data_IF_989078137161
#
_entry.id   IF_989078137161
#
_cell.length_a   1.000
_cell.length_b   1.000
_cell.length_c   1.000
_cell.angle_alpha   90.00
_cell.angle_beta   90.00
_cell.angle_gamma   90.00
#
_symmetry.space_group_name_H-M   'P 1'
#
loop_
_entity.id
_entity.type
_entity.pdbx_description
1 polymer ?
#
# COMPACT_ATOMS: atom_id res chain seq x y z
N UNK A 1 -2.25 -21.25 8.30
CA UNK A 1 -3.58 -21.85 8.22
C UNK A 1 -4.61 -21.36 9.31
N UNK A 2 -5.41 -21.07 9.28
CA UNK A 2 -6.64 -20.92 10.22
C UNK A 2 -7.79 -21.12 9.91
N UNK A 3 -8.77 -22.36 10.95
CA UNK A 3 -9.80 -22.77 10.52
C UNK A 3 -9.49 -24.21 9.96
N UNK A 4 -10.31 -24.46 9.36
CA UNK A 4 -10.64 -26.15 8.39
C UNK A 4 -10.76 -25.42 7.02
N UNK A 5 -9.87 -25.51 6.06
CA UNK A 5 -9.72 -25.63 4.98
C UNK A 5 -10.98 -26.37 3.75
N UNK A 6 -11.88 -26.39 4.23
CA UNK A 6 -12.89 -26.87 3.28
C UNK A 6 -14.24 -26.10 2.40
N UNK A 7 -14.81 -26.50 1.87
CA UNK A 7 -15.63 -25.17 0.86
C UNK A 7 -16.90 -24.80 1.90
N UNK A 8 -17.08 -25.65 2.84
CA UNK A 8 -18.25 -25.63 3.49
C UNK A 8 -17.87 -24.68 4.61
N UNK A 9 -16.75 -24.46 5.01
CA UNK A 9 -16.28 -23.37 5.93
C UNK A 9 -15.94 -22.02 5.98
N UNK A 10 -16.06 -21.06 6.77
CA UNK A 10 -14.91 -20.18 7.18
C UNK A 10 -13.88 -20.30 7.45
N UNK A 11 -12.33 -19.86 6.64
CA UNK A 11 -10.93 -20.51 7.12
C UNK A 11 -10.47 -19.28 6.50
N UNK A 12 -8.61 -19.32 7.33
CA UNK A 12 -7.88 -17.96 6.97
C UNK A 12 -6.36 -18.79 6.33
N UNK A 13 -5.66 -18.07 5.34
CA UNK A 13 -4.37 -18.22 5.36
C UNK A 13 -3.61 -16.88 5.43
N UNK A 14 -2.50 -17.49 5.93
CA UNK A 14 -1.52 -16.24 6.36
C UNK A 14 -0.35 -16.46 4.60
N UNK A 15 0.25 -15.80 4.21
CA UNK A 15 1.39 -16.38 3.63
C UNK A 15 2.51 -15.16 3.74
N UNK A 16 3.54 -15.35 5.05
CA UNK A 16 4.52 -14.41 5.13
C UNK A 16 5.98 -14.88 4.65
N UNK A 17 6.71 -13.56 4.89
CA UNK A 17 7.98 -13.89 4.75
C UNK A 17 8.83 -12.28 5.32
N UNK A 18 10.19 -12.49 5.24
CA UNK A 18 10.58 -10.95 5.75
C UNK A 18 10.16 -9.63 5.18
N UNK A 19 9.94 -9.72 3.72
CA UNK A 19 9.47 -8.83 3.19
C UNK A 19 7.90 -8.65 2.85
N UNK A 20 7.04 -9.72 3.40
CA UNK A 20 5.98 -10.07 2.70
C UNK A 20 5.18 -10.41 3.96
N UNK A 21 3.61 -9.91 4.24
CA UNK A 21 2.66 -10.34 4.66
C UNK A 21 1.49 -10.74 4.17
N UNK A 22 0.64 -11.23 3.77
CA UNK A 22 -0.70 -11.77 3.37
C UNK A 22 -1.47 -12.11 4.16
N UNK A 23 -2.81 -11.54 4.18
CA UNK A 23 -3.89 -12.44 4.98
C UNK A 23 -5.17 -12.41 4.37
N UNK A 24 -5.44 -13.96 4.17
CA UNK A 24 -6.74 -14.34 3.42
C UNK A 24 -8.00 -14.68 3.98
N UNK A 25 -9.26 -13.99 3.72
CA UNK A 25 -9.94 -14.86 4.25
C UNK A 25 -10.94 -15.76 3.21
N UNK A 26 -11.54 -17.10 3.28
CA UNK A 26 -12.20 -17.75 2.67
C UNK A 26 -13.39 -18.15 3.11
N UNK A 27 -15.01 -17.91 2.44
CA UNK A 27 -15.78 -18.13 3.22
C UNK A 27 -16.49 -19.70 1.54
N UNK A 28 -17.07 -20.56 2.16
CA UNK A 28 -18.10 -20.76 0.77
C UNK A 28 -17.30 -21.32 -0.82
N UNK A 29 -15.82 -21.43 -0.39
CA UNK A 29 -14.65 -21.90 -1.34
C UNK A 29 -14.62 -19.99 -1.90
N UNK A 30 -14.99 -19.00 -1.40
CA UNK A 30 -14.40 -17.93 -2.22
C UNK A 30 -13.77 -16.74 -1.43
N UNK A 31 -12.60 -16.26 -1.99
CA UNK A 31 -12.22 -15.74 -1.45
C UNK A 31 -12.84 -14.07 -0.88
N UNK A 32 -13.20 -13.49 0.11
CA UNK A 32 -14.13 -13.06 0.57
C UNK A 32 -13.19 -11.51 1.25
N UNK A 33 -11.81 -11.92 1.57
CA UNK A 33 -11.08 -10.49 2.34
C UNK A 33 -9.26 -10.93 2.08
N UNK A 34 -8.49 -10.26 1.69
CA UNK A 34 -7.21 -10.10 1.40
C UNK A 34 -6.48 -8.90 1.83
N UNK A 35 -7.09 -8.25 2.99
CA UNK A 35 -6.21 -7.65 4.20
C UNK A 35 -6.33 -8.16 5.89
N UNK A 36 -5.08 -8.34 6.51
CA UNK A 36 -4.12 -6.69 6.11
C UNK A 36 -3.42 -7.31 5.12
N UNK A 37 -2.40 -6.50 4.26
CA UNK A 37 -1.39 -6.79 3.18
C UNK A 37 -0.07 -5.69 3.48
N UNK A 38 0.64 -6.63 3.49
CA UNK A 38 2.07 -5.59 3.55
C UNK A 38 3.39 -6.08 2.63
N UNK A 39 3.51 -5.28 1.89
CA UNK A 39 5.15 -5.39 0.91
C UNK A 39 5.84 -4.60 1.59
N UNK A 40 6.81 -5.17 2.25
CA UNK A 40 8.19 -4.50 3.03
C UNK A 40 9.36 -4.25 1.86
N UNK A 41 8.64 -3.51 0.43
CA UNK A 41 9.51 -3.25 -0.03
C UNK A 41 9.32 -1.37 -0.65
N UNK A 42 10.37 -0.99 -0.59
CA UNK A 42 10.69 0.46 -1.47
C UNK A 42 10.54 0.39 -3.21
N UNK A 43 9.34 1.24 -3.38
CA UNK A 43 9.14 1.29 -5.23
C UNK A 43 10.64 1.06 -6.16
N UNK A 44 10.78 0.73 -6.91
CA UNK A 44 12.25 0.01 -7.45
C UNK A 44 11.73 -0.77 -8.49
N UNK A 45 12.29 -0.47 -10.31
CA UNK A 45 12.07 -1.36 -10.90
C UNK A 45 13.71 -1.91 -11.47
N UNK A 46 13.19 -2.95 -11.82
CA UNK A 46 14.62 -4.02 -12.40
C UNK A 46 14.80 -3.45 -13.80
N UNK A 47 16.22 -3.08 -14.02
CA UNK A 47 16.61 -2.23 -14.60
C UNK A 47 18.24 -3.38 -15.58
N UNK A 48 17.94 -4.43 -15.02
CA UNK A 48 18.75 -5.56 -16.01
C UNK A 48 18.06 -7.13 -16.26
N UNK A 49 18.33 -7.54 -16.85
CA UNK A 49 18.57 -8.98 -16.94
C UNK A 49 18.82 -9.99 -15.37
N UNK A 50 18.45 -10.81 -15.53
CA UNK A 50 18.48 -11.69 -13.81
C UNK A 50 18.25 -13.11 -14.22
N UNK A 51 18.84 -14.10 -13.41
CA UNK A 51 18.80 -15.42 -13.63
C UNK A 51 17.27 -16.07 -12.97
N UNK A 52 16.70 -15.18 -12.13
CA UNK A 52 15.42 -15.54 -11.25
C UNK A 52 14.25 -15.57 -11.94
N UNK A 53 14.15 -15.09 -13.48
CA UNK A 53 13.40 -15.04 -13.85
C UNK A 53 12.44 -13.59 -14.34
N UNK A 54 12.61 -12.87 -13.57
CA UNK A 54 11.78 -11.53 -13.47
C UNK A 54 12.21 -10.84 -14.60
N UNK A 55 11.55 -10.50 -15.23
CA UNK A 55 11.17 -9.21 -16.57
C UNK A 55 12.17 -8.25 -15.86
N UNK A 56 13.28 -7.76 -17.08
CA UNK A 56 13.33 -6.03 -17.46
C UNK A 56 12.10 -4.99 -17.10
N UNK A 57 11.82 -4.00 -16.39
CA UNK A 57 10.73 -3.42 -16.61
C UNK A 57 9.84 -3.44 -15.33
N UNK A 58 9.81 -5.15 -14.55
CA UNK A 58 8.59 -5.44 -13.71
C UNK A 58 8.82 -4.00 -12.52
N UNK A 59 7.88 -3.70 -11.62
CA UNK A 59 8.21 -2.94 -10.56
C UNK A 59 6.89 -3.60 -9.68
N UNK A 60 7.01 -3.61 -8.53
CA UNK A 60 5.74 -3.98 -7.58
C UNK A 60 4.87 -3.27 -7.36
N UNK A 61 5.47 -2.06 -6.69
CA UNK A 61 4.92 -0.63 -5.98
C UNK A 61 4.62 0.08 -7.69
N UNK A 62 4.64 0.09 -8.76
CA UNK A 62 4.47 1.08 -9.54
C UNK A 62 3.27 1.66 -9.43
N UNK A 63 2.20 1.77 -9.41
CA UNK A 63 0.84 2.07 -9.18
C UNK A 63 0.52 3.14 -8.19
N UNK A 64 0.94 2.46 -7.25
CA UNK A 64 0.91 3.77 -6.08
C UNK A 64 2.15 4.22 -5.78
N UNK A 65 2.91 4.36 -6.56
CA UNK A 65 3.99 5.13 -6.52
C UNK A 65 4.07 6.25 -8.03
N UNK A 66 3.45 5.89 -8.89
CA UNK A 66 2.83 7.06 -9.42
C UNK A 66 1.27 7.43 -9.22
N UNK A 67 0.70 7.38 -8.95
CA UNK A 67 -0.50 7.38 -8.34
C UNK A 67 -0.04 8.71 -7.07
N UNK A 68 0.87 8.31 -6.28
CA UNK A 68 1.33 9.27 -5.24
C UNK A 68 1.88 10.63 -5.39
N UNK A 69 3.17 10.26 -6.80
CA UNK A 69 3.49 11.61 -7.15
C UNK A 69 2.66 12.05 -7.74
N UNK A 70 1.86 11.31 -8.82
CA UNK A 70 0.71 11.98 -9.59
C UNK A 70 -0.51 13.13 -8.36
N UNK A 71 -0.19 12.92 -7.41
CA UNK A 71 -1.46 12.95 -6.34
C UNK A 71 -0.51 14.39 -6.18
N UNK A 72 0.73 14.43 -5.13
CA UNK A 72 2.07 15.16 -4.70
C UNK A 72 1.97 16.17 -5.66
N UNK A 73 2.48 16.48 -7.34
CA UNK A 73 2.56 16.60 -8.05
C UNK A 73 1.57 17.52 -8.69
N UNK A 74 0.17 17.53 -8.46
CA UNK A 74 -0.97 18.07 -8.70
C UNK A 74 -1.44 19.58 -7.97
N UNK A 75 -0.83 18.83 -6.42
CA UNK A 75 -1.34 19.87 -5.54
C UNK A 75 -0.64 21.85 -5.83
N UNK A 76 -1.25 22.48 -5.44
CA UNK A 76 -0.90 23.53 -5.80
C UNK A 76 -0.15 24.51 -4.13
N UNK A 77 0.79 25.52 -4.49
CA UNK A 77 1.84 25.96 -3.85
C UNK A 77 1.19 25.71 -2.34
N UNK A 78 -0.35 26.27 -2.08
CA UNK A 78 -0.81 26.40 -0.70
C UNK A 78 -1.03 25.22 0.21
N UNK A 79 -1.40 24.12 -0.81
CA UNK A 79 -1.80 22.63 -0.48
C UNK A 79 -0.70 22.12 -0.06
N UNK A 80 0.30 22.20 -1.30
CA UNK A 80 1.71 21.76 -0.63
C UNK A 80 2.67 22.00 0.84
N UNK A 81 1.83 23.07 1.15
CA UNK A 81 2.47 23.89 1.99
C UNK A 81 2.10 22.72 3.67
N UNK A 82 0.89 22.59 3.10
CA UNK A 82 -0.02 21.35 4.20
C UNK A 82 0.43 19.94 4.39
N UNK A 83 0.66 19.76 2.91
CA UNK A 83 0.47 18.19 2.58
C UNK A 83 2.20 17.69 2.69
N UNK A 84 3.21 18.69 2.20
CA UNK A 84 4.68 17.71 2.71
C UNK A 84 4.82 18.78 4.18
N UNK A 85 5.05 17.40 5.22
CA UNK A 85 4.94 17.30 6.55
C UNK A 85 6.39 17.63 6.84
N UNK A 86 7.60 17.25 5.73
CA UNK A 86 8.91 17.21 6.40
C UNK A 86 9.79 17.52 4.73
N UNK A 87 10.88 18.20 4.76
CA UNK A 87 11.76 18.15 3.46
C UNK A 87 12.25 16.93 3.72
N UNK A 88 12.66 16.16 4.08
CA UNK A 88 13.03 14.54 3.66
C UNK A 88 12.23 13.83 4.02
N UNK A 89 12.06 12.60 2.95
CA UNK A 89 11.73 11.61 3.42
C UNK A 89 12.12 10.57 5.37
N UNK A 90 11.19 10.22 5.54
CA UNK A 90 11.31 9.49 6.70
C UNK A 90 12.19 8.11 6.09
N UNK A 91 13.41 7.94 7.40
CA UNK A 91 14.10 6.75 6.91
C UNK A 91 13.34 5.70 6.26
N UNK A 92 12.42 5.35 7.46
CA UNK A 92 11.69 4.16 7.58
C UNK A 92 10.27 4.57 7.76
N UNK A 93 9.65 3.24 7.86
CA UNK A 93 7.76 3.08 8.48
C UNK A 93 7.92 4.38 9.89
N UNK A 94 6.63 4.83 9.82
CA UNK A 94 6.25 5.10 11.12
C UNK A 94 6.28 4.24 12.59
N UNK A 95 6.43 4.56 13.67
CA UNK A 95 6.94 3.49 14.41
C UNK A 95 7.49 2.06 14.38
N UNK A 96 8.04 2.24 13.48
CA UNK A 96 9.15 1.08 13.24
C UNK A 96 9.79 0.44 14.44
N UNK A 97 9.36 -0.94 14.63
CA UNK A 97 10.06 -1.64 15.62
C UNK A 97 9.01 -1.88 16.95
N UNK A 98 7.64 -0.75 16.37
CA UNK A 98 6.98 -0.80 17.63
C UNK A 98 5.73 -2.23 17.71
N UNK A 99 5.35 -2.57 18.58
CA UNK A 99 4.23 -3.47 18.70
C UNK A 99 2.77 -3.11 18.35
N UNK A 100 2.70 -1.61 18.50
CA UNK A 100 1.53 -1.09 18.01
C UNK A 100 1.54 -0.15 17.00
N UNK A 101 0.68 0.34 16.20
CA UNK A 101 0.98 1.64 15.47
C UNK A 101 1.15 3.37 15.62
N UNK A 102 1.58 3.64 14.93
CA UNK A 102 1.54 5.09 15.13
C UNK A 102 0.06 5.70 15.64
N UNK A 103 -0.05 6.46 16.65
CA UNK A 103 -0.96 7.04 17.31
C UNK A 103 -1.43 8.80 17.40
N UNK A 104 -0.43 8.66 16.99
CA UNK A 104 -0.31 10.45 16.51
C UNK A 104 -1.25 11.32 15.83
N UNK A 105 -1.75 12.35 16.05
CA UNK A 105 -2.53 12.98 14.80
C UNK A 105 -2.24 12.55 13.79
N UNK A 106 -3.12 12.58 12.47
CA UNK A 106 -3.14 12.07 11.38
C UNK A 106 -2.15 14.02 10.97
N UNK A 107 -1.18 13.69 9.97
CA UNK A 107 -0.55 14.60 9.27
C UNK A 107 -0.70 15.27 7.79
N UNK A 108 -0.35 16.32 7.35
CA UNK A 108 -0.73 16.33 6.11
C UNK A 108 -2.00 17.35 5.71
N UNK A 109 -2.38 17.06 4.11
CA UNK A 109 -3.60 17.92 3.67
C UNK A 109 -4.81 17.12 4.11
N UNK A 110 -6.45 17.30 4.40
CA UNK A 110 -6.89 16.22 4.54
C UNK A 110 -7.61 16.82 2.82
N UNK A 111 -8.77 15.44 3.12
CA UNK A 111 -8.95 15.36 2.08
C UNK A 111 -9.94 16.49 1.15
N UNK A 112 -11.01 16.46 2.56
CA UNK A 112 -11.99 17.97 2.25
C UNK A 112 -11.08 19.15 1.74
N UNK A 113 -10.19 19.51 1.84
CA UNK A 113 -8.90 20.88 1.18
C UNK A 113 -8.77 20.43 -0.19
N UNK A 114 -8.80 19.03 -0.81
CA UNK A 114 -8.59 18.47 -2.12
C UNK A 114 -9.32 18.79 -2.94
N UNK A 115 -9.01 19.36 -4.51
CA UNK A 115 -10.22 19.51 -5.60
C UNK A 115 -10.98 18.53 -5.61
N UNK A 116 -11.79 18.07 -7.10
CA UNK A 116 -12.47 17.12 -6.96
C UNK A 116 -11.46 16.22 -8.16
N UNK A 117 -10.46 16.49 -9.16
CA UNK A 117 -9.80 15.98 -9.69
C UNK A 117 -8.22 14.84 -8.24
N UNK A 118 -8.17 15.92 -7.58
CA UNK A 118 -7.37 15.40 -6.69
C UNK A 118 -7.57 14.16 -5.46
N UNK A 119 -9.15 14.67 -5.38
CA UNK A 119 -10.06 13.31 -4.75
C UNK A 119 -10.38 11.95 -5.44
N UNK A 120 -9.94 12.03 -6.77
CA UNK A 120 -10.12 11.13 -8.02
C UNK A 120 -9.20 10.47 -7.64
N UNK A 121 -8.07 10.59 -7.90
CA UNK A 121 -6.31 10.38 -7.76
C UNK A 121 -6.27 9.83 -6.48
N UNK A 122 -6.75 10.46 -4.95
CA UNK A 122 -6.48 9.73 -3.73
C UNK A 122 -7.28 8.93 -3.83
N UNK A 123 -8.23 8.40 -4.32
CA UNK A 123 -9.53 7.32 -4.82
C UNK A 123 -8.80 6.53 -5.04
N UNK A 124 -7.91 6.66 -6.19
CA UNK A 124 -7.57 5.74 -7.49
C UNK A 124 -6.40 4.97 -6.28
N UNK A 125 -5.39 5.94 -5.80
CA UNK A 125 -4.47 5.27 -4.57
C UNK A 125 -4.59 4.50 -3.52
N UNK A 126 -5.98 5.36 -2.89
CA UNK A 126 -6.77 4.30 -2.09
C UNK A 126 -6.93 3.01 -2.29
N UNK A 127 -7.53 2.99 -3.47
CA UNK A 127 -8.09 1.49 -4.09
C UNK A 127 -6.88 0.63 -4.74
N UNK A 128 -5.54 0.70 -5.26
CA UNK A 128 -4.50 0.08 -5.44
C UNK A 128 -3.93 -0.51 -4.11
N UNK A 129 -3.32 0.08 -3.28
CA UNK A 129 -3.54 0.11 -1.90
C UNK A 129 -3.98 -1.27 -1.48
N UNK A 130 -5.38 -0.85 -1.28
CA UNK A 130 -6.44 -1.80 -0.57
C UNK A 130 -6.63 -3.25 -1.48
N UNK A 131 -6.13 -3.23 -2.46
CA UNK A 131 -6.60 -4.35 -3.48
C UNK A 131 -5.40 -4.98 -4.36
N UNK A 132 -4.22 -4.76 -3.33
CA UNK A 132 -2.90 -5.41 -4.46
C UNK A 132 -2.82 -6.43 -4.74
N UNK A 133 -3.75 -7.40 -3.81
CA UNK A 133 -3.81 -8.65 -4.26
C UNK A 133 -5.20 -9.34 -4.26
#
# INVERSE_FOLDING_TARGET
>A
IFGDPREDKQWGLSFEGHHLSLNFVVENGELIAATPQFFATNPATIKTENDLGFKMGMAVLKDEEQLGFDLVNSLSDSQKKSAIIDQEAPREIRNAGSVHPPTDAPAGIPAEKLSNEQKVTLKNLINVYANAV
#
